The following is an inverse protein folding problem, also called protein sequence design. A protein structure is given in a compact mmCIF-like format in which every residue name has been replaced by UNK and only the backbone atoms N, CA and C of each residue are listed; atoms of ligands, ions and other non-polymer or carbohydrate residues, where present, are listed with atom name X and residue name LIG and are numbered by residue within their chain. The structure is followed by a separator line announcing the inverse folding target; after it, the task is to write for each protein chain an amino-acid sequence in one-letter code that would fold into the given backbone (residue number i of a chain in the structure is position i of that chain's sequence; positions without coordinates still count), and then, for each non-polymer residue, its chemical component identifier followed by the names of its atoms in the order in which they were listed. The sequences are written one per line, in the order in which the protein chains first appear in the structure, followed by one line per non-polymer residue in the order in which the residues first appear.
data_IF_233294367501
#
_entry.id   IF_233294367501
#
_cell.length_a   1.000
_cell.length_b   1.000
_cell.length_c   1.000
_cell.angle_alpha   90.00
_cell.angle_beta   90.00
_cell.angle_gamma   90.00
#
_symmetry.space_group_name_H-M   'P 1'
#
loop_
_entity.id
_entity.type
_entity.pdbx_description
1 polymer ?
#
# COMPACT_ATOMS: atom_id res chain seq x y z
N UNK A 1 -23.68 -23.83 -41.72
CA UNK A 1 -23.84 -22.60 -41.36
C UNK A 1 -23.85 -22.58 -40.09
N UNK A 2 -22.96 -22.78 -39.43
CA UNK A 2 -23.17 -23.15 -37.51
C UNK A 2 -23.24 -21.62 -37.14
N UNK A 3 -24.27 -21.08 -36.51
CA UNK A 3 -23.77 -19.85 -35.45
C UNK A 3 -22.95 -20.35 -34.09
N UNK A 4 -21.79 -19.78 -34.24
CA UNK A 4 -20.59 -19.74 -32.97
C UNK A 4 -21.77 -18.74 -32.03
N UNK A 5 -22.30 -19.06 -30.81
CA UNK A 5 -23.06 -18.69 -30.08
C UNK A 5 -21.41 -18.09 -29.11
N UNK A 6 -21.16 -16.78 -29.44
CA UNK A 6 -20.59 -16.17 -28.16
C UNK A 6 -21.60 -15.70 -27.33
N UNK A 7 -20.72 -16.73 -26.08
CA UNK A 7 -20.63 -16.42 -25.10
C UNK A 7 -20.19 -15.16 -24.51
N UNK A 8 -20.92 -13.71 -24.03
CA UNK A 8 -20.91 -12.78 -23.23
C UNK A 8 -20.62 -13.12 -22.52
N UNK A 9 -19.44 -13.67 -22.10
CA UNK A 9 -18.99 -13.28 -20.16
C UNK A 9 -19.10 -11.44 -20.13
N UNK A 10 -19.81 -12.27 -18.89
CA UNK A 10 -20.82 -10.61 -17.94
C UNK A 10 -19.27 -10.24 -16.59
N UNK A 11 -17.82 -10.13 -17.30
CA UNK A 11 -17.13 -9.70 -16.05
C UNK A 11 -17.61 -8.16 -15.64
N UNK A 12 -17.47 -8.68 -13.91
CA UNK A 12 -18.68 -7.41 -13.10
C UNK A 12 -17.39 -6.69 -12.89
N UNK A 13 -17.58 -5.67 -13.03
CA UNK A 13 -16.61 -4.21 -12.96
C UNK A 13 -17.00 -4.27 -11.12
N UNK A 14 -15.96 -3.84 -10.42
CA UNK A 14 -15.87 -3.92 -9.12
C UNK A 14 -15.14 -2.42 -8.76
N UNK A 15 -15.50 -1.78 -7.59
CA UNK A 15 -14.90 -0.16 -6.98
C UNK A 15 -13.87 -0.49 -6.21
N UNK A 16 -12.62 0.16 -5.76
CA UNK A 16 -11.69 0.16 -4.79
C UNK A 16 -11.22 1.27 -4.23
N UNK A 17 -10.70 1.60 -3.28
CA UNK A 17 -10.34 2.52 -2.61
C UNK A 17 -8.71 2.07 -2.34
N UNK A 18 -7.92 2.90 -2.19
CA UNK A 18 -6.41 2.85 -2.74
C UNK A 18 -5.64 4.26 -1.70
N UNK A 19 -5.12 3.67 -0.52
CA UNK A 19 -4.75 4.34 0.71
C UNK A 19 -3.35 4.44 0.96
N UNK A 20 -1.95 5.17 1.11
CA UNK A 20 -0.55 4.88 1.63
C UNK A 20 0.06 5.66 2.72
N UNK A 21 1.17 5.01 3.40
CA UNK A 21 1.50 5.83 4.32
C UNK A 21 0.79 6.56 5.18
N UNK A 22 0.01 6.20 6.07
CA UNK A 22 -0.73 6.82 6.99
C UNK A 22 0.57 6.57 8.26
N UNK A 23 1.40 5.58 8.35
CA UNK A 23 2.10 5.97 9.48
C UNK A 23 1.18 6.01 10.69
N UNK A 24 0.45 5.00 11.07
CA UNK A 24 -0.28 5.09 12.16
C UNK A 24 0.63 5.14 13.70
N UNK A 25 0.03 5.53 14.30
CA UNK A 25 0.92 5.64 15.93
C UNK A 25 2.57 6.13 15.82
N UNK A 26 2.77 6.80 14.97
CA UNK A 26 3.81 7.72 15.04
C UNK A 26 3.11 9.66 15.28
N UNK A 27 4.19 10.21 15.92
CA UNK A 27 3.78 11.51 16.40
C UNK A 27 3.52 12.50 15.28
N UNK A 28 3.98 12.22 13.96
CA UNK A 28 3.39 12.98 13.16
C UNK A 28 2.92 12.86 12.25
N UNK A 29 2.02 12.07 12.22
CA UNK A 29 1.12 11.53 11.42
C UNK A 29 -0.24 11.96 11.69
N UNK A 30 -0.90 12.33 10.60
CA UNK A 30 -2.63 12.74 11.16
C UNK A 30 -3.16 11.59 10.67
N UNK A 31 -2.68 10.48 10.59
CA UNK A 31 -3.70 9.21 9.54
C UNK A 31 -4.83 8.82 10.38
N UNK A 32 -5.19 8.71 11.45
CA UNK A 32 -6.21 8.56 12.08
C UNK A 32 -7.39 9.37 11.63
N UNK A 33 -7.23 10.53 11.46
CA UNK A 33 -8.24 11.38 11.86
C UNK A 33 -8.84 11.19 9.94
N UNK A 34 -7.23 11.31 8.92
CA UNK A 34 -7.63 11.26 7.47
C UNK A 34 -7.91 10.12 7.24
N UNK A 35 -7.60 9.03 7.53
CA UNK A 35 -8.42 7.55 7.22
C UNK A 35 -9.59 7.45 7.52
N UNK A 36 -10.23 8.45 8.87
CA UNK A 36 -11.56 7.94 9.08
C UNK A 36 -12.53 8.96 8.61
N UNK A 37 -11.98 10.42 7.86
CA UNK A 37 -12.67 10.96 6.48
C UNK A 37 -12.87 10.19 5.09
N UNK A 38 -11.28 9.45 4.93
CA UNK A 38 -11.55 8.12 3.53
C UNK A 38 -12.55 7.46 3.70
N UNK A 39 -13.04 6.76 4.79
CA UNK A 39 -13.25 5.68 5.18
C UNK A 39 -14.72 5.93 5.05
N UNK A 40 -15.46 7.12 5.47
CA UNK A 40 -16.53 7.81 5.23
C UNK A 40 -16.63 7.52 3.67
N UNK A 41 -15.96 8.41 2.85
CA UNK A 41 -16.12 8.63 1.53
C UNK A 41 -15.96 7.55 0.80
N UNK A 42 -15.60 6.21 0.85
CA UNK A 42 -14.71 4.89 0.77
C UNK A 42 -16.79 4.46 1.21
N UNK A 43 -16.95 4.38 1.83
CA UNK A 43 -18.53 4.10 2.37
C UNK A 43 -19.38 4.22 1.60
N UNK A 44 -19.72 5.78 0.94
CA UNK A 44 -20.24 6.08 0.08
C UNK A 44 -20.36 6.24 -1.43
N UNK A 45 -19.11 5.87 -1.82
CA UNK A 45 -18.38 5.39 -2.55
C UNK A 45 -18.71 3.98 -2.79
N UNK A 46 -19.46 2.91 -2.51
CA UNK A 46 -19.75 1.60 -2.11
C UNK A 46 -18.55 0.74 -3.52
N UNK A 47 -17.72 1.00 -2.41
CA UNK A 47 -16.06 0.40 -2.43
C UNK A 47 -16.23 -1.09 -2.60
N UNK A 48 -16.00 -2.68 -2.96
CA UNK A 48 -15.56 -3.77 -2.92
C UNK A 48 -14.19 -4.05 -2.27
N UNK A 49 -13.51 -3.17 -2.24
CA UNK A 49 -12.23 -3.69 -1.61
C UNK A 49 -11.38 -1.89 -1.39
N UNK A 50 -10.99 -2.23 -0.70
CA UNK A 50 -9.59 -1.45 0.17
C UNK A 50 -8.80 -2.00 0.03
N UNK A 51 -7.34 -1.09 -0.63
CA UNK A 51 -6.23 -1.71 -0.52
C UNK A 51 -5.44 -0.38 0.46
N UNK A 52 -4.94 -1.08 1.38
CA UNK A 52 -3.33 -0.20 2.22
C UNK A 52 -2.52 -0.68 1.62
N UNK A 53 -1.79 0.27 1.21
CA UNK A 53 -0.59 0.21 0.04
C UNK A 53 0.99 0.34 0.49
N UNK A 54 0.77 -0.04 1.87
CA UNK A 54 1.82 0.05 2.39
C UNK A 54 2.36 1.37 3.35
N UNK A 55 3.48 1.15 4.26
CA UNK A 55 3.41 2.14 5.67
C UNK A 55 2.03 2.97 5.77
N UNK A 56 1.54 1.16 6.20
CA UNK A 56 0.14 1.64 7.13
C UNK A 56 0.15 2.01 9.12
N UNK A 57 1.04 1.47 9.59
CA UNK A 57 1.60 1.92 10.69
C UNK A 57 3.17 1.95 10.54
N UNK A 58 3.56 2.60 11.64
CA UNK A 58 4.79 3.12 11.78
C UNK A 58 5.65 2.57 13.08
N UNK A 59 6.25 1.62 12.83
CA UNK A 59 7.00 0.70 14.09
C UNK A 59 7.98 1.52 14.43
N UNK A 60 9.13 1.76 13.47
CA UNK A 60 10.43 2.66 13.98
C UNK A 60 9.95 3.57 14.72
N UNK A 61 9.01 4.34 14.56
CA UNK A 61 8.80 5.94 15.05
C UNK A 61 7.44 5.88 15.75
N UNK A 62 6.96 4.72 16.17
CA UNK A 62 5.77 4.77 17.09
C UNK A 62 6.43 5.25 18.25
N UNK A 63 5.15 5.91 19.00
CA UNK A 63 5.16 6.81 20.36
C UNK A 63 4.17 5.60 21.11
N UNK A 64 3.96 4.67 21.01
CA UNK A 64 3.75 3.36 21.65
C UNK A 64 4.90 2.60 22.88
N UNK A 65 4.77 1.87 23.84
CA UNK A 65 6.13 1.58 24.48
C UNK A 65 7.02 0.59 24.56
N UNK A 66 6.52 -0.42 23.06
CA UNK A 66 7.11 -0.93 22.73
C UNK A 66 6.88 -2.03 21.20
N UNK A 67 8.03 -2.17 20.79
CA UNK A 67 7.65 -3.17 19.21
C UNK A 67 6.25 -3.71 19.55
N UNK A 68 5.80 -4.71 20.29
CA UNK A 68 4.97 -5.87 20.93
C UNK A 68 3.50 -5.14 21.19
N UNK A 69 3.55 -4.05 21.72
CA UNK A 69 2.52 -3.11 22.18
C UNK A 69 2.10 -2.12 20.80
N UNK A 70 2.95 -1.61 19.95
CA UNK A 70 2.18 -1.18 18.81
C UNK A 70 2.29 -2.00 17.77
N UNK A 71 2.47 -4.09 17.56
CA UNK A 71 1.95 -4.99 16.60
C UNK A 71 0.60 -5.12 17.40
N UNK A 72 0.09 -4.90 18.49
CA UNK A 72 -0.96 -5.13 19.67
C UNK A 72 -2.02 -3.76 18.83
N UNK A 73 -1.54 -3.27 18.71
CA UNK A 73 -2.11 -1.84 18.19
C UNK A 73 -2.65 -1.93 16.86
N UNK A 74 -2.06 -2.24 16.26
CA UNK A 74 -2.34 -2.40 14.42
C UNK A 74 -2.75 -3.11 14.71
N UNK A 75 -2.75 -4.77 15.15
CA UNK A 75 -3.91 -5.64 14.97
C UNK A 75 -5.63 -5.53 15.53
N UNK A 76 -5.60 -4.79 16.74
CA UNK A 76 -6.80 -3.95 17.06
C UNK A 76 -7.21 -3.35 15.90
N UNK A 77 -6.49 -2.39 15.65
CA UNK A 77 -6.88 -1.42 14.30
C UNK A 77 -7.47 -2.27 13.32
N UNK A 78 -6.62 -3.21 13.19
CA UNK A 78 -7.28 -4.01 11.71
C UNK A 78 -8.73 -4.80 11.86
N UNK A 79 -8.08 -5.69 12.92
CA UNK A 79 -9.47 -5.99 13.78
C UNK A 79 -11.13 -5.21 13.60
N UNK A 80 -11.05 -3.91 13.87
CA UNK A 80 -11.70 -3.12 14.28
C UNK A 80 -12.49 -2.65 12.95
N UNK A 81 -11.29 -2.45 11.85
CA UNK A 81 -11.43 -2.26 10.38
C UNK A 81 -12.48 -3.07 9.65
N UNK A 82 -12.12 -4.40 10.12
CA UNK A 82 -12.70 -5.50 9.53
C UNK A 82 -14.00 -5.79 9.93
N UNK A 83 -14.42 -5.25 11.20
CA UNK A 83 -15.50 -5.47 12.00
C UNK A 83 -16.54 -3.98 11.61
N UNK A 84 -15.87 -3.29 11.26
CA UNK A 84 -16.78 -1.70 11.05
C UNK A 84 -17.01 -2.12 9.67
N UNK A 85 -16.35 -2.59 8.53
CA UNK A 85 -16.92 -2.85 7.38
C UNK A 85 -16.83 -3.98 6.68
N UNK A 86 -17.88 -4.61 6.96
CA UNK A 86 -18.23 -6.24 6.64
C UNK A 86 -17.86 -6.86 5.71
N UNK A 87 -18.29 -5.78 4.55
CA UNK A 87 -18.61 -6.11 2.94
C UNK A 87 -17.17 -5.33 2.38
N UNK A 88 -16.63 -5.54 3.14
CA UNK A 88 -14.94 -4.41 2.14
C UNK A 88 -14.20 -6.25 2.33
N UNK A 89 -13.40 -6.29 0.84
CA UNK A 89 -12.29 -6.92 0.93
C UNK A 89 -11.28 -6.40 1.27
N UNK A 90 -10.16 -6.32 2.50
CA UNK A 90 -8.81 -5.52 2.23
C UNK A 90 -7.51 -5.96 2.25
N UNK A 91 -6.93 -5.85 1.50
CA UNK A 91 -5.51 -6.07 0.72
C UNK A 91 -4.54 -5.20 1.60
N UNK A 92 -4.04 -5.71 2.22
CA UNK A 92 -2.77 -5.11 3.08
C UNK A 92 -1.26 -5.39 2.05
N UNK A 93 -0.60 -4.31 1.84
CA UNK A 93 0.18 -4.78 1.32
C UNK A 93 1.48 -4.09 1.93
N UNK A 94 2.75 -4.72 2.16
CA UNK A 94 3.41 -4.41 3.30
C UNK A 94 4.30 -3.38 2.71
N UNK A 95 4.76 -2.01 3.89
CA UNK A 95 5.76 -1.31 2.98
C UNK A 95 7.39 -1.41 4.11
N UNK A 96 8.00 -0.29 4.24
CA UNK A 96 9.25 -0.72 4.33
C UNK A 96 9.01 0.04 6.14
N UNK A 97 8.25 0.83 6.50
CA UNK A 97 7.76 0.47 8.08
C UNK A 97 6.74 -0.22 8.82
N UNK A 98 6.52 -1.04 8.17
CA UNK A 98 5.47 -2.04 8.54
C UNK A 98 5.65 -3.71 8.03
N UNK A 99 7.10 -3.45 7.74
CA UNK A 99 7.58 -4.82 7.26
C UNK A 99 8.26 -5.77 8.24
N UNK A 100 7.94 -5.50 9.53
CA UNK A 100 8.90 -6.43 10.85
C UNK A 100 8.82 -7.63 10.28
N UNK A 101 9.75 -8.54 11.18
CA UNK A 101 9.78 -10.22 10.75
C UNK A 101 8.74 -10.54 12.10
N UNK A 102 8.36 -9.92 12.93
CA UNK A 102 7.36 -10.34 14.36
C UNK A 102 6.14 -9.89 13.83
N UNK A 103 5.60 -9.28 12.66
CA UNK A 103 4.35 -8.49 12.43
C UNK A 103 4.13 -9.50 11.20
N UNK A 104 4.60 -10.31 10.62
CA UNK A 104 4.23 -10.88 9.58
C UNK A 104 3.28 -12.42 9.73
N UNK A 105 4.08 -13.08 10.77
CA UNK A 105 2.59 -14.23 11.64
C UNK A 105 1.41 -13.54 12.04
N UNK A 106 1.16 -12.40 12.54
CA UNK A 106 0.10 -11.99 13.21
C UNK A 106 -0.45 -11.51 11.67
N UNK A 107 0.00 -11.21 10.80
CA UNK A 107 -1.19 -11.18 9.55
C UNK A 107 -1.28 -12.35 9.19
N UNK A 108 -0.67 -13.41 9.13
CA UNK A 108 -1.08 -14.60 8.49
C UNK A 108 -1.96 -15.58 9.37
N UNK A 109 -1.87 -14.80 10.40
CA UNK A 109 -2.90 -15.62 11.82
C UNK A 109 -3.76 -14.83 11.05
N UNK A 110 -4.17 -13.26 10.89
CA UNK A 110 -5.47 -12.57 10.45
C UNK A 110 -6.14 -13.65 9.18
N UNK A 111 -5.25 -13.08 8.28
CA UNK A 111 -5.68 -14.10 6.66
C UNK A 111 -6.32 -15.53 7.05
N UNK A 112 -6.16 -15.92 7.84
CA UNK A 112 -6.36 -17.65 8.15
C UNK A 112 -7.61 -17.15 8.56
N UNK A 113 -7.96 -16.45 9.77
CA UNK A 113 -9.25 -16.21 10.45
C UNK A 113 -10.14 -15.31 9.54
N UNK A 114 -10.01 -14.48 8.82
CA UNK A 114 -10.47 -13.69 8.54
C UNK A 114 -10.49 -13.67 6.65
N UNK A 115 -11.63 -14.33 5.86
CA UNK A 115 -11.58 -14.84 4.48
C UNK A 115 -11.30 -13.14 3.52
N UNK A 116 -11.17 -12.28 3.86
CA UNK A 116 -12.11 -10.83 3.38
C UNK A 116 -10.56 -10.08 3.95
N UNK A 117 -9.43 -10.66 4.64
CA UNK A 117 -8.15 -9.88 4.74
C UNK A 117 -7.54 -10.82 3.96
N UNK A 118 -6.77 -10.39 3.09
CA UNK A 118 -5.09 -10.78 2.29
C UNK A 118 -4.25 -9.70 2.45
N UNK A 119 -3.03 -9.96 2.65
CA UNK A 119 -1.75 -9.33 3.01
C UNK A 119 -0.43 -10.10 1.65
N UNK A 120 0.15 -8.95 1.14
CA UNK A 120 1.00 -9.18 0.57
C UNK A 120 2.39 -8.83 0.96
N UNK A 121 3.07 -9.40 0.38
CA UNK A 121 4.55 -9.05 0.70
C UNK A 121 5.06 -7.62 -0.22
N UNK A 122 5.09 -7.95 -1.42
CA UNK A 122 5.90 -6.91 -2.54
C UNK A 122 4.96 -6.24 -3.31
N UNK A 123 3.84 -7.08 -3.62
CA UNK A 123 2.62 -6.42 -5.06
C UNK A 123 1.63 -6.94 -4.93
N UNK A 124 0.79 -6.42 -5.53
CA UNK A 124 -0.90 -7.11 -5.51
C UNK A 124 -1.27 -7.00 -6.82
N UNK A 125 -1.76 -7.67 -7.55
CA UNK A 125 -2.44 -7.00 -8.89
C UNK A 125 -4.32 -7.57 -9.00
N UNK A 126 -4.90 -6.76 -9.59
CA UNK A 126 -6.33 -6.76 -9.06
C UNK A 126 -6.94 -6.32 -10.77
N UNK A 127 -7.35 -7.23 -11.41
CA UNK A 127 -7.05 -6.97 -13.14
C UNK A 127 -6.27 -6.39 -13.44
N UNK A 128 -6.28 -5.22 -14.26
CA UNK A 128 -5.11 -4.57 -14.83
C UNK A 128 -4.74 -3.38 -13.90
N UNK A 129 -5.15 -3.48 -12.77
CA UNK A 129 -4.40 -2.58 -11.61
C UNK A 129 -3.43 -3.06 -11.14
N UNK A 130 -2.21 -2.63 -10.86
CA UNK A 130 -1.03 -2.88 -10.05
C UNK A 130 -0.99 -2.10 -8.78
N UNK A 131 -0.63 -2.99 -7.99
CA UNK A 131 -0.09 -1.68 -6.37
C UNK A 131 1.08 -2.21 -6.43
N UNK A 132 1.86 -1.41 -5.80
CA UNK A 132 3.58 -1.71 -4.92
C UNK A 132 3.57 -0.31 -3.56
N UNK A 133 4.20 -0.80 -3.08
CA UNK A 133 4.29 0.66 -2.10
C UNK A 133 5.64 1.01 -2.63
N UNK A 134 6.56 1.53 -3.47
CA UNK A 134 7.19 2.32 -4.01
C UNK A 134 8.85 2.04 -3.21
N UNK A 135 9.18 1.67 -2.39
CA UNK A 135 10.56 1.55 -1.90
C UNK A 135 11.77 1.58 -2.91
N UNK A 136 11.47 0.50 -4.09
CA UNK A 136 11.61 0.34 -4.93
C UNK A 136 11.84 2.26 -5.94
N UNK A 137 11.09 2.72 -5.83
CA UNK A 137 11.94 4.60 -6.35
C UNK A 137 13.07 4.98 -5.77
N UNK A 138 13.74 4.74 -4.50
CA UNK A 138 15.04 5.30 -3.70
C UNK A 138 16.04 5.32 -4.77
N UNK A 139 16.43 4.35 -5.77
CA UNK A 139 17.19 4.06 -6.90
C UNK A 139 16.95 2.93 -7.72
N UNK A 140 17.53 2.39 -8.42
CA UNK A 140 17.23 1.69 -9.27
C UNK A 140 17.22 0.35 -8.52
N UNK A 141 16.03 0.05 -8.25
CA UNK A 141 16.08 -1.85 -7.22
C UNK A 141 16.26 -2.62 -7.70
N UNK A 142 17.21 -3.80 -8.06
CA UNK A 142 16.53 -4.96 -8.25
C UNK A 142 15.73 -5.84 -7.50
N UNK A 143 14.79 -6.70 -7.74
CA UNK A 143 14.15 -7.55 -6.42
C UNK A 143 15.10 -7.76 -4.98
N UNK A 144 16.53 -8.63 -5.07
CA UNK A 144 17.46 -8.77 -4.17
C UNK A 144 17.95 -7.47 -3.25
N UNK A 145 17.92 -6.13 -4.05
CA UNK A 145 18.37 -4.60 -3.27
C UNK A 145 16.99 -4.23 -2.97
N UNK A 146 16.12 -4.57 -3.51
CA UNK A 146 14.31 -4.43 -2.11
C UNK A 146 14.59 -5.31 -1.45
N UNK A 147 14.99 -6.66 -1.54
CA UNK A 147 15.21 -7.33 -0.10
C UNK A 147 15.96 -6.99 1.21
N UNK A 148 17.38 -6.78 0.23
CA UNK A 148 17.93 -5.76 1.05
C UNK A 148 17.88 -4.70 1.81
N UNK A 149 16.61 -3.82 1.73
CA UNK A 149 16.49 -2.43 1.52
C UNK A 149 15.56 -2.75 3.11
N UNK A 150 14.34 -3.47 2.79
CA UNK A 150 13.71 -4.24 3.90
C UNK A 150 14.14 -4.80 4.87
N UNK A 151 15.26 -5.69 4.78
CA UNK A 151 15.54 -6.25 5.99
C UNK A 151 16.50 -5.19 6.57
N UNK A 152 16.87 -4.11 6.84
CA UNK A 152 17.33 -3.13 7.38
C UNK A 152 15.92 -2.64 8.20
N UNK A 153 15.22 -2.19 7.65
CA UNK A 153 13.91 -2.65 8.26
C UNK A 153 13.29 -3.22 9.41
N UNK A 154 13.28 -4.25 9.16
CA UNK A 154 12.82 -5.79 10.02
C UNK A 154 13.04 -6.41 11.16
N UNK A 155 14.73 -5.68 11.18
CA UNK A 155 15.08 -5.98 12.31
C UNK A 155 15.57 -4.48 13.22
N UNK A 156 14.87 -3.45 12.63
CA UNK A 156 15.10 -1.82 13.05
C UNK A 156 14.22 -2.01 14.70
N UNK A 157 14.93 -1.46 15.73
CA UNK A 157 14.65 -1.15 16.53
C UNK A 157 13.94 0.14 17.23
N UNK A 158 12.88 0.37 18.10
CA UNK A 158 12.30 1.94 18.27
C UNK A 158 13.35 2.83 18.02
N UNK A 159 13.05 3.80 17.44
CA UNK A 159 13.88 5.06 18.05
C UNK A 159 14.02 5.54 19.23
N UNK A 160 14.60 6.29 20.27
CA UNK A 160 14.55 6.73 21.80
C UNK A 160 13.34 7.81 21.66
N UNK A 161 13.04 7.86 22.64
CA UNK A 161 12.25 9.08 22.34
C UNK A 161 12.71 10.59 22.29
N UNK A 162 13.56 10.76 22.54
CA UNK A 162 14.17 11.89 22.55
C UNK A 162 14.75 12.32 20.54
N UNK A 163 14.85 11.35 20.38
CA UNK A 163 15.35 11.25 18.25
C UNK A 163 13.98 11.41 18.04
N UNK A 164 13.07 10.74 18.35
CA UNK A 164 11.94 10.75 17.57
C UNK A 164 11.17 12.06 18.07
N UNK A 165 11.27 12.85 18.73
CA UNK A 165 11.12 14.18 19.16
C UNK A 165 11.65 15.28 18.21
N UNK A 166 13.15 15.04 17.82
CA UNK A 166 14.24 15.92 17.74
C UNK A 166 13.52 15.92 15.58
N UNK A 167 13.39 14.71 15.33
CA UNK A 167 13.24 13.63 14.20
C UNK A 167 11.40 14.72 14.08
N UNK A 168 11.09 14.56 14.50
CA UNK A 168 9.31 15.20 14.64
C UNK A 168 9.22 17.02 14.59
N UNK A 169 9.98 17.36 15.21
CA UNK A 169 10.55 19.06 15.13
C UNK A 169 10.84 19.01 13.46
N UNK A 170 11.93 18.62 13.41
CA UNK A 170 12.17 18.82 11.87
C UNK A 170 11.31 18.62 10.68
N UNK A 171 10.20 17.64 11.04
CA UNK A 171 9.23 17.18 10.17
C UNK A 171 8.35 18.33 10.37
N UNK A 172 7.96 18.99 11.63
CA UNK A 172 7.00 19.65 11.18
C UNK A 172 7.54 21.51 10.91
N UNK A 173 8.98 21.19 10.72
CA UNK A 173 9.21 22.79 10.08
C UNK A 173 9.32 22.58 8.12
N UNK A 174 8.84 21.33 7.82
CA UNK A 174 8.64 21.18 6.70
C UNK A 174 10.18 20.59 5.56
N UNK A 175 11.10 20.49 5.92
CA UNK A 175 12.24 20.10 5.57
C UNK A 175 11.80 18.74 4.89
N UNK A 176 11.42 17.72 5.64
CA UNK A 176 11.13 16.99 4.93
C UNK A 176 10.28 16.91 3.41
N UNK A 177 9.39 17.59 3.45
CA UNK A 177 8.61 17.74 2.56
C UNK A 177 9.90 18.44 1.35
N UNK A 178 10.80 19.37 1.62
CA UNK A 178 11.32 19.64 0.32
C UNK A 178 12.90 18.58 0.35
N UNK A 179 13.17 17.61 1.12
CA UNK A 179 13.95 16.85 1.12
C UNK A 179 13.37 15.59 -0.09
N UNK A 180 12.26 14.97 0.58
CA UNK A 180 11.47 14.47 -0.68
C UNK A 180 11.08 15.00 -1.96
N UNK A 181 10.92 16.34 -2.07
CA UNK A 181 10.49 17.21 -3.54
C UNK A 181 11.71 16.98 -4.07
N UNK A 182 13.27 17.06 -4.00
CA UNK A 182 14.12 17.02 -4.63
C UNK A 182 14.57 15.81 -4.79
N UNK A 183 14.31 14.29 -4.04
CA UNK A 183 14.67 13.09 -4.15
C UNK A 183 14.00 12.19 -4.98
N UNK A 184 12.85 12.68 -5.28
CA UNK A 184 12.11 11.78 -5.74
C UNK A 184 10.84 13.22 -6.87
N UNK A 185 11.60 13.32 -8.16
CA UNK A 185 11.22 14.21 -9.19
C UNK A 185 10.51 12.79 -9.81
N UNK A 186 8.86 13.38 -9.87
CA UNK A 186 7.60 12.23 -10.58
C UNK A 186 8.23 11.35 -11.83
N UNK A 187 9.25 11.34 -12.67
CA UNK A 187 9.09 11.17 -14.18
C UNK A 187 10.59 9.98 -13.81
N UNK A 188 11.42 10.40 -12.99
CA UNK A 188 12.57 9.53 -12.69
C UNK A 188 12.07 8.53 -11.60
N UNK A 189 10.89 8.82 -10.49
CA UNK A 189 10.41 7.88 -9.70
C UNK A 189 9.63 6.64 -10.11
N UNK A 190 9.18 7.60 -11.16
CA UNK A 190 8.21 6.45 -12.03
C UNK A 190 9.34 5.53 -13.20
N UNK A 191 10.76 6.22 -14.09
CA UNK A 191 11.08 5.02 -14.39
C UNK A 191 11.95 4.17 -13.25
N UNK A 192 12.10 4.23 -12.17
CA UNK A 192 13.27 3.48 -10.82
C UNK A 192 11.85 2.58 -10.64
N UNK A 193 10.75 2.55 -10.56
CA UNK A 193 9.63 1.73 -10.20
C UNK A 193 9.49 0.73 -11.82
N UNK A 194 9.13 1.38 -12.68
CA UNK A 194 9.10 0.56 -13.76
C UNK A 194 10.34 -0.68 -14.23
N UNK A 195 11.82 0.33 -13.76
CA UNK A 195 12.94 -0.37 -13.88
C UNK A 195 13.06 -1.81 -12.86
N UNK A 196 12.37 -1.71 -11.72
CA UNK A 196 11.86 -2.67 -10.92
C UNK A 196 11.13 -3.71 -11.26
N UNK A 197 9.92 -3.12 -11.79
CA UNK A 197 8.98 -4.18 -12.03
C UNK A 197 9.12 -4.81 -13.49
N UNK A 198 10.42 -4.53 -14.20
CA UNK A 198 10.75 -5.02 -15.59
C UNK A 198 11.47 -6.32 -14.96
N UNK A 199 11.69 -5.92 -13.79
CA UNK A 199 12.70 -7.74 -13.78
C UNK A 199 11.93 -8.48 -12.65
N UNK A 200 10.71 -8.01 -12.10
CA UNK A 200 10.19 -8.97 -11.02
C UNK A 200 8.39 -9.11 -11.76
N UNK A 201 8.18 -8.80 -12.45
CA UNK A 201 7.38 -8.86 -13.91
C UNK A 201 7.63 -8.88 -15.11
N UNK A 202 8.23 -9.50 -15.81
CA UNK A 202 8.41 -8.92 -17.07
C UNK A 202 7.05 -8.81 -17.69
N UNK A 203 6.72 -8.18 -18.51
CA UNK A 203 5.50 -8.06 -19.31
C UNK A 203 4.49 -7.18 -18.65
N UNK A 204 4.53 -6.61 -17.34
CA UNK A 204 3.87 -6.24 -16.74
C UNK A 204 2.86 -5.25 -17.32
N UNK A 205 3.59 -4.43 -18.27
CA UNK A 205 3.17 -3.17 -19.04
C UNK A 205 2.06 -3.17 -19.91
N UNK A 206 2.19 -4.80 -20.52
CA UNK A 206 0.93 -4.97 -21.40
C UNK A 206 -0.23 -5.87 -20.61
N UNK A 207 -0.10 -5.79 -19.25
CA UNK A 207 -1.11 -6.38 -18.56
C UNK A 207 -1.96 -5.25 -17.36
N UNK A 208 -0.93 -3.87 -17.47
CA UNK A 208 -1.31 -3.03 -16.01
C UNK A 208 -1.72 -2.38 -17.08
N UNK A 209 -3.06 -1.53 -16.88
CA UNK A 209 -3.13 0.05 -17.04
C UNK A 209 -3.13 1.16 -15.98
N UNK A 210 -2.62 0.94 -15.28
CA UNK A 210 -2.23 1.15 -13.84
C UNK A 210 -1.42 0.86 -12.76
N UNK A 211 -0.70 1.70 -12.11
CA UNK A 211 0.08 1.52 -11.54
C UNK A 211 0.22 2.37 -10.03
N UNK A 212 -0.61 2.11 -8.78
CA UNK A 212 -0.44 2.63 -7.91
C UNK A 212 0.63 2.44 -6.65
N UNK A 213 1.40 3.41 -6.45
CA UNK A 213 1.95 3.46 -4.79
C UNK A 213 2.07 4.68 -3.42
N UNK A 214 3.12 4.20 -2.34
CA UNK A 214 3.04 5.24 -2.03
C UNK A 214 4.58 5.92 -1.97
N UNK A 215 5.50 5.62 -0.78
CA UNK A 215 6.75 5.80 -0.17
C UNK A 215 7.28 7.42 -0.36
N UNK A 216 6.80 7.70 -1.54
CA UNK A 216 7.47 9.48 -1.59
C UNK A 216 6.57 10.24 -1.06
N UNK A 217 5.51 9.96 -0.50
CA UNK A 217 4.59 10.83 0.12
C UNK A 217 4.25 11.94 -0.76
N UNK A 218 4.63 12.27 -1.69
CA UNK A 218 3.88 13.11 -3.06
C UNK A 218 2.80 12.70 -3.67
N UNK A 219 1.63 13.57 -3.37
CA UNK A 219 0.76 13.04 -4.27
C UNK A 219 0.95 13.03 -5.45
N UNK A 220 0.34 12.31 -6.35
CA UNK A 220 0.06 12.35 -7.77
C UNK A 220 -0.95 11.50 -8.90
N UNK A 221 -1.77 12.03 -9.88
CA UNK A 221 -2.23 10.89 -9.96
C UNK A 221 -2.03 11.01 -12.03
N UNK A 222 -2.87 9.73 -12.31
CA UNK A 222 -2.40 9.67 -14.07
C UNK A 222 -1.04 10.27 -14.72
N UNK A 223 0.05 10.18 -13.97
CA UNK A 223 1.01 10.15 -15.06
C UNK A 223 1.51 9.40 -15.68
N UNK A 224 1.37 9.47 -17.13
CA UNK A 224 1.44 8.36 -18.24
C UNK A 224 3.03 8.21 -18.31
N UNK A 225 3.40 6.33 -18.50
CA UNK A 225 4.56 5.95 -19.15
C UNK A 225 4.46 4.55 -19.92
N UNK A 226 4.23 4.54 -20.80
CA UNK A 226 4.38 3.26 -21.75
C UNK A 226 2.98 2.94 -21.60
N UNK A 227 2.07 3.72 -21.81
CA UNK A 227 0.60 3.49 -21.66
C UNK A 227 0.12 2.87 -20.30
N UNK A 228 0.86 2.87 -19.15
CA UNK A 228 0.88 2.95 -18.13
C UNK A 228 0.21 4.22 -17.25
N UNK A 229 -0.68 4.28 -16.70
CA UNK A 229 -0.81 5.45 -15.46
C UNK A 229 -0.96 5.28 -14.38
N UNK A 230 0.69 6.30 -13.91
CA UNK A 230 1.01 6.29 -12.45
C UNK A 230 0.30 6.88 -11.66
N UNK A 231 0.15 6.61 -10.08
CA UNK A 231 -0.37 7.41 -8.78
C UNK A 231 0.47 6.90 -7.93
N UNK A 232 0.15 7.96 -7.07
CA UNK A 232 0.84 8.47 -5.80
C UNK A 232 -0.41 8.67 -4.78
N UNK A 233 -0.34 8.48 -3.83
CA UNK A 233 -1.52 8.55 -2.86
C UNK A 233 -1.04 10.08 -1.62
N UNK A 234 0.18 9.90 -1.65
CA UNK A 234 0.67 11.05 -0.91
C UNK A 234 0.93 10.41 0.37
N UNK A 235 0.72 11.27 1.66
CA UNK A 235 1.13 10.23 3.17
C UNK A 235 0.54 11.33 4.01
N UNK A 236 -0.16 10.46 5.02
CA UNK A 236 -1.09 11.27 6.16
C UNK A 236 0.16 11.84 7.12
N UNK A 237 1.51 12.14 6.64
CA UNK A 237 2.62 12.74 7.68
C UNK A 237 2.03 13.94 7.74
N UNK A 238 2.08 14.79 8.41
CA UNK A 238 1.67 16.50 7.94
C UNK A 238 2.12 17.10 7.22
N UNK A 239 1.66 17.72 6.67
CA UNK A 239 2.18 18.69 5.61
C UNK A 239 2.51 17.75 3.97
N UNK A 240 2.54 16.71 4.12
CA UNK A 240 3.06 15.88 2.73
C UNK A 240 1.94 15.73 1.68
N UNK A 241 0.49 15.93 2.07
CA UNK A 241 -0.74 16.19 0.74
C UNK A 241 -1.08 14.54 1.19
N UNK A 242 -2.16 14.47 1.40
CA UNK A 242 -2.65 12.87 1.76
C UNK A 242 -3.65 13.12 0.72
N UNK A 243 -3.92 12.06 -0.54
CA UNK A 243 -4.62 11.95 -1.60
C UNK A 243 -4.77 10.84 -1.86
N UNK A 244 -6.20 9.63 -1.21
CA UNK A 244 -6.05 8.44 -1.44
C UNK A 244 -6.71 8.55 -2.76
N UNK A 245 -6.96 6.88 -3.54
CA UNK A 245 -8.01 7.37 -4.83
C UNK A 245 -8.99 6.58 -4.94
N UNK A 246 -9.76 6.65 -5.77
CA UNK A 246 -10.92 5.30 -6.20
C UNK A 246 -10.10 4.61 -7.52
N UNK A 247 -10.60 3.72 -7.86
CA UNK A 247 -9.93 2.89 -8.46
C UNK A 247 -11.59 1.63 -8.99
N UNK A 248 -11.58 1.20 -10.51
CA UNK A 248 -12.23 0.24 -10.97
C UNK A 248 -11.55 -0.60 -11.38
N UNK A 249 -11.52 -2.00 -11.06
CA UNK A 249 -11.55 -3.18 -11.98
C UNK A 249 -12.37 -4.19 -12.00
N UNK A 250 -11.97 -5.20 -12.97
CA UNK A 250 -12.62 -5.94 -13.55
C UNK A 250 -12.26 -7.16 -12.93
N UNK A 251 -13.25 -8.35 -12.42
CA UNK A 251 -13.24 -9.41 -11.97
C UNK A 251 -13.05 -10.67 -13.21
N UNK A 252 -12.26 -11.27 -13.24
CA UNK A 252 -12.54 -12.29 -14.34
C UNK A 252 -14.05 -12.84 -13.72
N UNK A 253 -14.79 -13.70 -14.22
CA UNK A 253 -15.71 -14.70 -13.61
C UNK A 253 -14.92 -15.83 -13.46
N UNK A 254 -15.19 -15.95 -11.72
CA UNK A 254 -14.13 -17.17 -11.40
C UNK A 254 -15.03 -18.65 -11.67
N UNK A 255 -14.09 -19.34 -12.56
CA UNK A 255 -14.42 -20.72 -12.68
C UNK A 255 -14.02 -21.44 -11.74
N UNK A 256 -15.00 -22.33 -10.84
CA UNK A 256 -14.54 -22.43 -9.36
C UNK A 256 -13.53 -23.47 -9.01
N UNK A 257 -12.81 -23.33 -8.53
CA UNK A 257 -11.78 -24.00 -7.69
C UNK A 257 -10.01 -24.84 -8.65
N UNK A 258 -9.13 -25.03 -7.84
CA UNK A 258 -8.59 -25.45 -6.78
C UNK A 258 -7.65 -24.74 -5.86
N UNK A 259 -7.48 -24.32 -4.62
CA UNK A 259 -6.46 -24.27 -3.54
C UNK A 259 -5.43 -23.50 -4.08
N UNK A 260 -5.19 -22.88 -2.75
CA UNK A 260 -4.11 -21.69 -3.03
C UNK A 260 -3.00 -22.44 -2.16
N UNK A 261 -1.49 -22.30 -2.77
CA UNK A 261 -0.48 -23.39 -2.53
C UNK A 261 0.31 -22.37 -2.14
N UNK A 262 0.78 -22.05 -0.85
CA UNK A 262 1.67 -20.59 -0.35
C UNK A 262 3.11 -21.75 -0.51
N UNK A 263 4.11 -20.41 -1.55
CA UNK A 263 5.10 -20.66 -1.57
C UNK A 263 6.06 -19.96 -0.24
#
# INVERSE_FOLDING_TARGET
MSETLRHHEFSRTRQGGVVSDLHLFSRRSDGDSLFGEFEIDAANHGIDALVLNGDTFDFRWSCLPSESHTIAAAMEWLDALLERRPHWTVHFLLGNHDCLDAFRPELQALAARQARFHWHEHRLRLGDRLFLHGDCANYRMSEQSLGRFREKWRNDRPRGSSAARLYSAADGLGFSHLVHGLWFPQSLTISRIAHHLDQVDPGWEARASHCYFGHTHRPFHHRQRGGVRFSNTGSAIRGMGFRPLFFEWREPDSDPSPGFVPT
#
